data_IF_509406785683
#
_entry.id   IF_509406785683
#
_cell.length_a   1.000
_cell.length_b   1.000
_cell.length_c   1.000
_cell.angle_alpha   90.00
_cell.angle_beta   90.00
_cell.angle_gamma   90.00
#
_symmetry.space_group_name_H-M   'P 1'
#
loop_
_entity.id
_entity.type
_entity.pdbx_description
1 polymer ?
#
# COMPACT_ATOMS: atom_id res chain seq x y z
N UNK A 1 7.11 12.58 -5.59
CA UNK A 1 6.36 12.34 -4.50
C UNK A 1 6.66 10.54 -4.38
N UNK A 2 6.02 10.33 -2.66
CA UNK A 2 5.98 9.22 -2.49
C UNK A 2 5.22 8.40 -1.59
N UNK A 3 4.94 7.39 -1.66
CA UNK A 3 3.88 6.21 -0.83
C UNK A 3 4.48 5.22 -0.08
N UNK A 4 4.06 5.51 1.39
CA UNK A 4 4.38 4.30 1.60
C UNK A 4 3.91 3.85 3.08
N UNK A 5 4.29 3.03 3.62
CA UNK A 5 3.08 2.14 4.21
C UNK A 5 3.52 0.64 5.04
N UNK A 6 2.57 -0.12 5.38
CA UNK A 6 3.01 -0.77 6.33
C UNK A 6 2.04 -2.33 6.17
N UNK A 7 2.58 -3.69 6.02
CA UNK A 7 1.28 -4.73 5.85
C UNK A 7 1.68 -5.06 6.74
N UNK A 8 1.31 -5.26 8.12
CA UNK A 8 1.18 -6.14 9.11
C UNK A 8 0.33 -7.33 9.72
N UNK A 9 0.42 -8.08 10.91
CA UNK A 9 -0.82 -8.77 11.05
C UNK A 9 -2.04 -8.17 12.09
N UNK A 10 -2.91 -8.01 11.89
CA UNK A 10 -4.20 -7.72 12.48
C UNK A 10 -4.68 -8.48 13.94
N UNK A 11 -3.55 -8.48 14.94
CA UNK A 11 -3.80 -8.54 16.14
C UNK A 11 -2.20 -8.22 16.87
N UNK A 12 -2.02 -8.46 17.74
CA UNK A 12 -0.82 -7.59 19.07
C UNK A 12 -0.05 -8.72 18.87
N UNK A 13 1.58 -8.17 18.39
CA UNK A 13 2.05 -6.93 18.68
C UNK A 13 2.19 -6.55 17.22
N UNK A 14 1.05 -6.73 16.30
CA UNK A 14 0.95 -5.97 15.15
C UNK A 14 2.70 -6.28 14.31
N UNK A 15 2.88 -7.44 14.29
CA UNK A 15 4.04 -8.07 13.64
C UNK A 15 4.21 -7.17 12.33
N UNK A 16 4.84 -6.53 11.60
CA UNK A 16 5.04 -6.63 10.05
C UNK A 16 5.22 -7.92 9.47
N UNK A 17 4.73 -7.91 8.06
CA UNK A 17 4.80 -9.47 7.47
C UNK A 17 5.49 -9.07 6.13
N UNK A 18 6.56 -9.57 6.35
CA UNK A 18 7.51 -9.81 4.95
C UNK A 18 7.25 -10.24 4.12
N UNK A 19 7.55 -10.10 2.81
CA UNK A 19 7.72 -10.70 1.43
C UNK A 19 6.35 -10.47 0.89
N UNK A 20 5.51 -9.63 1.27
CA UNK A 20 4.27 -9.12 1.06
C UNK A 20 4.28 -8.21 -0.59
N UNK A 21 3.71 -8.72 -1.49
CA UNK A 21 3.52 -7.93 -2.49
C UNK A 21 3.09 -7.03 -2.74
N UNK A 22 3.03 -5.85 -2.47
CA UNK A 22 2.27 -4.58 -2.76
C UNK A 22 2.41 -4.02 -3.88
N UNK A 23 1.54 -3.68 -4.87
CA UNK A 23 1.21 -3.27 -6.09
C UNK A 23 0.48 -2.08 -6.28
N UNK A 24 1.53 -0.83 -7.33
CA UNK A 24 0.93 0.41 -7.58
C UNK A 24 0.63 0.73 -8.82
N UNK A 25 -0.36 0.97 -9.10
CA UNK A 25 -0.93 1.84 -10.52
C UNK A 25 -1.47 2.85 -10.94
N UNK A 26 -1.16 3.58 -12.05
CA UNK A 26 -1.42 4.98 -12.10
C UNK A 26 -1.11 5.61 -13.27
N UNK A 27 -0.40 6.76 -13.23
CA UNK A 27 0.78 7.22 -14.48
C UNK A 27 2.05 6.54 -14.40
N UNK A 28 2.23 5.88 -13.15
CA UNK A 28 3.79 4.47 -13.09
C UNK A 28 2.69 3.45 -12.71
N UNK A 29 3.21 2.22 -12.66
CA UNK A 29 2.94 1.01 -12.35
C UNK A 29 4.22 0.51 -11.66
N UNK A 30 4.53 -0.39 -10.85
CA UNK A 30 5.32 -1.03 -10.05
C UNK A 30 4.65 -2.04 -9.53
N UNK A 31 5.50 -2.40 -8.46
CA UNK A 31 5.36 -3.54 -7.42
C UNK A 31 6.77 -3.54 -6.43
N UNK A 32 6.60 -3.80 -5.21
CA UNK A 32 7.78 -4.11 -4.00
C UNK A 32 7.39 -4.77 -3.29
N UNK A 33 8.10 -5.69 -2.46
CA UNK A 33 8.35 -6.70 -1.77
C UNK A 33 8.28 -5.58 -0.65
N UNK A 34 7.42 -6.07 0.49
CA UNK A 34 7.80 -5.94 2.20
C UNK A 34 9.30 -6.16 2.95
N UNK A 35 9.64 -5.61 3.28
CA UNK A 35 11.12 -5.94 4.24
C UNK A 35 10.46 -6.66 5.29
N UNK A 36 11.42 -7.06 6.24
CA UNK A 36 11.62 -7.37 7.64
C UNK A 36 10.23 -7.12 8.69
N UNK A 37 10.07 -5.92 8.45
CA UNK A 37 9.40 -4.90 9.36
C UNK A 37 7.82 -5.20 8.54
N UNK A 38 7.69 -4.91 7.48
CA UNK A 38 6.75 -5.28 6.95
C UNK A 38 6.25 -4.11 5.85
N UNK A 39 7.26 -3.42 5.94
CA UNK A 39 7.43 -1.74 5.12
C UNK A 39 7.69 -1.80 4.05
N UNK A 40 7.02 -1.11 2.92
CA UNK A 40 7.30 -0.68 1.58
C UNK A 40 7.41 1.00 1.82
N UNK A 41 7.70 1.09 0.66
CA UNK A 41 7.88 2.43 -0.24
C UNK A 41 7.81 2.88 -1.51
N UNK A 42 6.84 3.08 -2.51
CA UNK A 42 7.37 3.97 -3.91
C UNK A 42 7.77 5.39 -3.95
N UNK A 43 8.95 5.91 -4.30
CA UNK A 43 9.41 7.36 -4.44
C UNK A 43 9.51 7.56 -5.99
N UNK A 44 9.50 8.42 -6.11
CA UNK A 44 10.18 9.38 -7.30
C UNK A 44 8.41 9.63 -8.11
N UNK A 45 7.96 8.85 -7.73
CA UNK A 45 6.11 9.19 -8.51
C UNK A 45 5.65 10.66 -8.62
N UNK A 46 5.73 10.54 -10.25
CA UNK A 46 5.09 11.73 -10.89
C UNK A 46 3.38 12.35 -10.42
N UNK A 47 3.11 13.44 -10.67
CA UNK A 47 1.82 13.76 -10.45
C UNK A 47 0.94 12.95 -11.12
N UNK A 48 -0.30 12.69 -10.89
CA UNK A 48 -1.64 11.93 -11.42
C UNK A 48 -2.02 11.04 -9.75
N UNK A 49 -3.18 10.21 -10.44
CA UNK A 49 -3.42 9.63 -9.27
C UNK A 49 -3.72 8.05 -9.33
N UNK A 50 -3.08 7.72 -8.65
CA UNK A 50 -2.45 6.28 -7.93
C UNK A 50 -3.43 5.04 -7.48
N UNK A 51 -3.12 3.60 -7.38
CA UNK A 51 -3.98 2.93 -6.87
C UNK A 51 -3.05 2.06 -6.30
N UNK A 52 -3.28 1.47 -4.72
CA UNK A 52 -2.56 0.94 -4.33
C UNK A 52 -3.11 -0.24 -3.54
N UNK A 53 -2.80 -1.35 -3.83
CA UNK A 53 -3.11 -2.59 -3.23
C UNK A 53 -2.18 -3.65 -3.12
N UNK A 54 -2.61 -4.67 -2.19
CA UNK A 54 -1.38 -5.52 -1.54
C UNK A 54 -2.01 -6.67 -2.48
N UNK A 55 -1.00 -7.75 -2.49
CA UNK A 55 -1.63 -9.07 -3.07
C UNK A 55 -1.57 -9.98 -2.09
N UNK A 56 -3.03 -10.29 -1.79
CA UNK A 56 -3.88 -11.22 -0.86
C UNK A 56 -3.06 -12.52 -0.62
N UNK A 57 -2.13 -12.88 0.15
CA UNK A 57 -1.37 -14.23 -0.28
C UNK A 57 -2.21 -15.31 0.19
N UNK A 58 -2.45 -16.64 -0.13
CA UNK A 58 -3.01 -17.66 -0.07
C UNK A 58 -3.02 -18.33 0.93
N UNK A 59 -4.57 -18.26 1.38
CA UNK A 59 -4.89 -18.52 2.71
C UNK A 59 -5.46 -17.04 4.00
N UNK A 60 -4.36 -16.20 4.00
CA UNK A 60 -4.52 -14.84 4.37
C UNK A 60 -5.56 -14.10 4.14
N UNK A 61 -6.29 -13.33 4.68
CA UNK A 61 -7.19 -12.42 4.98
C UNK A 61 -7.50 -11.34 5.42
N UNK A 62 -7.33 -10.31 3.97
CA UNK A 62 -7.15 -8.93 4.40
C UNK A 62 -8.07 -7.97 5.71
N UNK A 63 -7.83 -7.79 6.60
CA UNK A 63 -8.72 -7.55 7.33
C UNK A 63 -8.95 -5.73 7.40
N UNK A 64 -8.22 -4.58 6.93
CA UNK A 64 -7.85 -3.59 6.32
C UNK A 64 -6.79 -3.16 5.25
N UNK A 65 -7.69 -2.27 4.46
CA UNK A 65 -8.83 -1.67 4.47
C UNK A 65 -9.92 -2.43 4.03
N UNK A 66 -11.15 -1.67 4.71
CA UNK A 66 -12.56 -2.30 4.61
C UNK A 66 -12.88 -1.91 3.42
N UNK A 67 -12.52 -0.98 2.66
CA UNK A 67 -13.26 0.08 1.66
C UNK A 67 -12.43 0.80 0.82
N UNK A 68 -12.71 1.12 -0.10
CA UNK A 68 -11.85 1.61 -0.65
C UNK A 68 -11.50 1.47 -2.34
N UNK A 69 -10.50 1.75 -3.10
CA UNK A 69 -10.26 0.80 -4.40
C UNK A 69 -10.52 -0.23 -4.58
N UNK A 70 -11.00 -1.08 -5.84
CA UNK A 70 -10.85 -2.85 -5.48
C UNK A 70 -10.02 -2.94 -6.19
N UNK A 71 -9.56 -4.26 -5.09
CA UNK A 71 -8.09 -4.93 -5.19
C UNK A 71 -8.41 -5.98 -5.38
N UNK A 72 -7.48 -7.26 -5.91
CA UNK A 72 -7.10 -8.71 -5.90
C UNK A 72 -7.28 -9.11 -4.49
N UNK A 73 -8.26 -9.59 -3.96
CA UNK A 73 -8.82 -10.33 -2.68
C UNK A 73 -9.25 -9.30 -1.70
N UNK A 74 -9.72 -7.85 -2.14
CA UNK A 74 -10.19 -7.17 -0.90
C UNK A 74 -10.14 -5.84 -1.36
N UNK A 75 -9.57 -4.89 -0.81
CA UNK A 75 -9.48 -3.38 -0.96
C UNK A 75 -8.20 -2.67 -1.00
N UNK A 76 -8.25 -1.31 -1.17
CA UNK A 76 -6.59 -0.84 -1.09
C UNK A 76 -7.00 0.50 -1.26
N UNK A 77 -6.16 1.76 -1.58
CA UNK A 77 -6.01 3.14 -1.84
C UNK A 77 -5.96 4.03 -2.53
N UNK A 78 -6.89 4.90 -2.67
CA UNK A 78 -6.82 5.86 -4.03
C UNK A 78 -5.84 7.13 -3.77
N UNK A 79 -5.15 7.14 -4.24
CA UNK A 79 -4.13 8.94 -3.73
C UNK A 79 -3.84 9.07 -4.72
N UNK A 80 -3.92 10.91 -4.79
CA UNK A 80 -4.17 11.92 -6.03
C UNK A 80 -2.60 12.81 -5.84
N UNK A 81 -1.95 12.68 -6.69
CA UNK A 81 -0.93 13.60 -6.26
C UNK A 81 -1.42 14.81 -7.59
N UNK A 82 -1.36 16.03 -7.12
CA UNK A 82 -1.61 17.24 -7.75
C UNK A 82 -0.89 17.75 -8.88
N UNK A 83 -0.32 18.45 -9.92
CA UNK A 83 0.31 19.14 -10.51
C UNK A 83 0.70 20.24 -10.22
N UNK A 84 -0.35 21.18 -9.82
CA UNK A 84 -0.59 22.57 -8.91
C UNK A 84 0.72 23.37 -8.23
N UNK A 85 0.82 24.67 -8.52
CA UNK A 85 2.50 24.98 -7.99
C UNK A 85 2.81 24.71 -6.54
N UNK A 86 2.37 23.57 -5.79
CA UNK A 86 3.03 23.85 -5.03
C UNK A 86 3.01 22.71 -4.09
N UNK A 87 4.28 22.35 -4.22
CA UNK A 87 4.93 20.93 -3.25
C UNK A 87 5.27 19.54 -4.12
N UNK A 88 6.25 19.77 -4.88
CA UNK A 88 7.40 18.84 -5.32
C UNK A 88 8.14 18.08 -4.34
N UNK A 89 7.23 17.01 -3.76
CA UNK A 89 8.12 16.63 -2.28
C UNK A 89 6.94 15.66 -1.35
N UNK A 90 5.58 15.74 -2.18
CA UNK A 90 4.58 15.29 -0.85
C UNK A 90 4.47 14.09 -0.84
N UNK A 91 4.69 13.33 0.08
CA UNK A 91 4.47 11.85 0.95
C UNK A 91 3.30 11.57 1.02
N UNK A 92 2.43 10.54 0.78
CA UNK A 92 1.33 10.06 2.01
C UNK A 92 2.08 8.62 2.18
N UNK A 93 2.00 8.56 3.57
CA UNK A 93 2.24 8.02 4.80
C UNK A 93 1.05 6.93 5.33
N UNK A 94 0.95 6.22 5.98
CA UNK A 94 -0.26 5.26 6.37
C UNK A 94 -0.87 4.56 5.87
N UNK A 95 -0.48 4.20 4.72
CA UNK A 95 -1.25 3.31 3.12
C UNK A 95 -1.04 2.43 3.57
N UNK A 96 -1.69 1.48 4.77
CA UNK A 96 -1.29 0.14 5.82
C UNK A 96 -2.68 -0.62 5.52
N UNK A 97 -1.94 -2.47 5.39
CA UNK A 97 -2.63 -3.39 5.08
C UNK A 97 -2.54 -4.49 6.27
N UNK A 98 -3.66 -4.68 7.04
CA UNK A 98 -3.57 -5.39 8.15
C UNK A 98 -4.71 -6.74 7.75
N UNK A 99 -3.74 -7.65 7.89
CA UNK A 99 -4.07 -8.99 7.64
C UNK A 99 -3.89 -9.84 8.65
N UNK A 100 -5.05 -11.02 8.60
CA UNK A 100 -5.28 -12.41 9.71
C UNK A 100 -5.20 -13.77 8.59
N UNK A 101 -4.10 -14.52 9.64
CA UNK A 101 -3.99 -15.92 9.42
C UNK A 101 -5.25 -16.69 9.58
N UNK A 102 -6.26 -17.69 9.11
CA UNK A 102 -6.99 -18.21 9.77
C UNK A 102 -6.25 -18.79 11.14
#
# INVERSE_FOLDING_TARGET
>A
MAIDGQVYRDFAPWSGLEGWCVQLTGPVSGALTTDAAGTYRFSGLPAGTYTVCEVLQATWRETFPGDGAACPGGFGYTITFSAEPAYIGSSVSFIDFANVTP
#
